data_IF_887464773985
#
_entry.id   IF_887464773985
#
_cell.length_a   1.000
_cell.length_b   1.000
_cell.length_c   1.000
_cell.angle_alpha   90.00
_cell.angle_beta   90.00
_cell.angle_gamma   90.00
#
_symmetry.space_group_name_H-M   'P 1'
#
loop_
_entity.id
_entity.type
_entity.pdbx_description
1 polymer ?
#
# COMPACT_ATOMS: atom_id res chain seq x y z
N UNK A 1 14.25 18.63 -4.07
CA UNK A 1 12.86 18.77 -3.51
C UNK A 1 12.14 17.81 -2.63
N UNK A 2 11.80 18.22 -1.13
CA UNK A 2 11.09 16.75 -0.41
C UNK A 2 9.88 16.74 -1.25
N UNK A 3 9.46 15.59 -1.41
CA UNK A 3 7.73 15.42 -1.63
C UNK A 3 7.05 15.49 -0.45
N UNK A 4 5.99 15.93 -1.51
CA UNK A 4 4.66 17.02 0.10
C UNK A 4 4.48 15.11 0.44
N UNK A 5 4.71 15.25 1.82
CA UNK A 5 4.17 13.96 2.96
C UNK A 5 2.84 14.06 2.95
N UNK A 6 1.76 13.22 1.52
CA UNK A 6 0.50 13.06 2.18
C UNK A 6 0.47 11.99 3.40
N UNK A 7 -0.20 12.39 4.06
CA UNK A 7 -1.25 11.93 5.44
C UNK A 7 -1.20 10.04 4.88
N UNK A 8 -1.78 9.21 5.72
CA UNK A 8 -2.14 8.09 5.31
C UNK A 8 -3.87 7.85 5.05
N UNK A 9 -4.57 8.96 5.52
CA UNK A 9 -5.57 9.70 5.36
C UNK A 9 -5.91 9.78 3.59
N UNK A 10 -4.78 10.86 3.51
CA UNK A 10 -5.41 11.32 2.14
C UNK A 10 -5.00 10.08 0.76
N UNK A 11 -3.96 9.24 1.50
CA UNK A 11 -3.54 8.17 0.50
C UNK A 11 -4.77 7.10 0.17
N UNK A 12 -4.97 6.57 1.62
CA UNK A 12 -6.26 5.88 1.56
C UNK A 12 -7.28 6.59 1.12
N UNK A 13 -8.16 7.64 0.99
CA UNK A 13 -9.03 8.54 0.56
C UNK A 13 -8.81 8.46 -1.07
N UNK A 14 -7.44 8.24 -1.88
CA UNK A 14 -7.51 8.28 -2.99
C UNK A 14 -7.49 6.99 -3.34
N UNK A 15 -6.82 5.91 -3.08
CA UNK A 15 -6.54 4.66 -3.20
C UNK A 15 -8.30 3.82 -3.57
N UNK A 16 -9.15 4.45 -1.88
CA UNK A 16 -10.34 4.06 -2.28
C UNK A 16 -11.22 4.96 -3.39
N UNK A 17 -10.93 5.97 -4.03
CA UNK A 17 -11.45 6.82 -4.98
C UNK A 17 -10.95 5.63 -6.34
N UNK A 18 -9.58 5.64 -6.13
CA UNK A 18 -9.32 4.72 -7.72
C UNK A 18 -10.04 3.62 -7.56
N UNK A 19 -9.71 2.68 -6.91
CA UNK A 19 -10.42 1.31 -6.58
C UNK A 19 -12.18 1.40 -6.27
N UNK A 20 -12.67 2.29 -6.36
CA UNK A 20 -14.24 2.69 -6.30
C UNK A 20 -14.78 2.04 -5.37
N UNK A 21 -14.16 2.23 -3.73
CA UNK A 21 -14.58 1.81 -2.52
C UNK A 21 -15.24 2.83 -2.17
N UNK A 22 -16.12 2.77 -1.50
CA UNK A 22 -16.26 3.94 -0.37
C UNK A 22 -16.27 3.55 1.01
N UNK A 23 -15.41 4.16 1.45
CA UNK A 23 -14.99 4.57 2.99
C UNK A 23 -15.77 5.16 3.84
N UNK A 24 -16.71 4.70 4.96
CA UNK A 24 -17.22 5.67 6.01
C UNK A 24 -16.29 6.41 6.58
N UNK A 25 -16.54 7.69 6.82
CA UNK A 25 -15.52 9.42 8.07
C UNK A 25 -15.79 8.23 9.04
N UNK A 26 -16.16 7.69 9.76
CA UNK A 26 -16.44 6.85 11.01
C UNK A 26 -14.67 5.73 10.99
N UNK A 27 -14.72 5.15 10.31
CA UNK A 27 -13.88 3.74 9.58
C UNK A 27 -12.57 4.65 8.87
N UNK A 28 -12.33 6.12 8.46
CA UNK A 28 -11.13 5.83 7.66
C UNK A 28 -10.00 6.31 9.00
N UNK A 29 -10.16 6.89 9.79
CA UNK A 29 -8.80 6.83 10.98
C UNK A 29 -8.39 5.53 11.40
N UNK A 30 -9.44 4.43 11.21
CA UNK A 30 -8.85 2.90 11.30
C UNK A 30 -8.10 2.57 10.36
N UNK A 31 -8.74 2.46 8.87
CA UNK A 31 -8.30 2.21 7.65
C UNK A 31 -6.80 2.28 7.50
N UNK A 32 -7.12 3.98 7.52
CA UNK A 32 -5.45 4.79 7.82
C UNK A 32 -4.35 4.09 8.34
N UNK A 33 -5.02 3.61 10.10
CA UNK A 33 -4.13 3.16 10.93
C UNK A 33 -3.19 1.96 10.90
N UNK A 34 -4.43 0.96 9.64
CA UNK A 34 -3.78 -0.29 9.25
C UNK A 34 -3.08 -0.43 8.10
N UNK A 35 -3.44 0.51 6.99
CA UNK A 35 -2.67 1.04 5.89
C UNK A 35 -1.33 1.20 6.50
N UNK A 36 -0.89 2.27 7.68
CA UNK A 36 0.48 2.58 7.24
C UNK A 36 0.94 1.33 8.23
N UNK A 37 0.39 0.81 9.15
CA UNK A 37 1.17 -0.76 9.72
C UNK A 37 1.40 -1.42 8.60
N UNK A 38 1.16 -1.72 7.50
CA UNK A 38 1.22 -2.26 6.31
C UNK A 38 2.21 -1.60 5.82
N UNK A 39 1.88 -0.94 5.22
CA UNK A 39 3.41 -0.15 4.86
C UNK A 39 4.68 -0.20 5.14
N UNK A 40 4.72 -0.06 7.03
CA UNK A 40 6.00 -0.11 7.37
C UNK A 40 6.47 -1.34 6.78
N UNK A 41 5.68 -2.66 7.46
CA UNK A 41 5.57 -4.36 7.11
C UNK A 41 6.35 -4.46 5.59
N UNK A 42 5.89 -3.80 4.90
CA UNK A 42 5.92 -3.66 3.08
C UNK A 42 7.42 -2.63 2.95
N UNK A 43 7.90 -1.92 3.46
CA UNK A 43 8.88 -1.07 3.33
C UNK A 43 10.20 -1.84 3.84
N UNK A 44 10.00 -2.94 4.69
CA UNK A 44 11.42 -3.57 4.83
C UNK A 44 11.82 -4.62 3.94
N UNK A 45 10.93 -5.17 2.89
CA UNK A 45 11.05 -5.51 1.57
C UNK A 45 11.97 -4.49 1.01
N UNK A 46 11.65 -3.37 0.76
CA UNK A 46 12.81 -2.93 -0.24
C UNK A 46 14.48 -2.68 0.38
N UNK A 47 14.47 -3.36 1.62
CA UNK A 47 15.86 -3.32 2.23
C UNK A 47 16.72 -4.79 1.28
N UNK A 48 15.67 -5.75 0.87
CA UNK A 48 16.38 -6.74 0.74
C UNK A 48 17.07 -6.44 -0.90
N UNK A 49 17.78 -7.32 -1.04
CA UNK A 49 18.86 -7.17 -2.40
C UNK A 49 18.05 -8.06 -3.20
N UNK A 50 17.87 -7.55 -4.63
CA UNK A 50 16.59 -7.90 -5.41
C UNK A 50 17.53 -8.07 -6.99
N UNK A 51 18.58 -7.91 -6.86
CA UNK A 51 19.53 -7.68 -8.28
C UNK A 51 19.77 -8.51 -9.21
N UNK A 52 19.38 -9.76 -8.60
CA UNK A 52 19.41 -11.09 -9.45
C UNK A 52 18.67 -12.21 -9.45
N UNK A 53 17.13 -11.45 -8.97
CA UNK A 53 15.80 -11.91 -8.84
C UNK A 53 15.39 -11.68 -9.85
N UNK A 54 14.75 -12.54 -10.90
CA UNK A 54 13.79 -12.27 -11.78
C UNK A 54 12.37 -11.96 -11.36
N UNK A 55 11.39 -11.11 -12.06
CA UNK A 55 10.26 -10.99 -11.21
C UNK A 55 9.59 -12.07 -11.83
N UNK A 56 8.68 -12.73 -11.07
CA UNK A 56 7.72 -13.71 -11.66
C UNK A 56 6.69 -13.21 -12.04
N UNK A 57 6.43 -13.71 -13.75
CA UNK A 57 5.65 -12.81 -14.38
C UNK A 57 3.61 -13.88 -14.56
N UNK A 58 4.02 -14.87 -13.83
CA UNK A 58 3.17 -15.63 -13.73
C UNK A 58 2.86 -15.84 -12.82
N UNK A 59 1.85 -15.28 -11.92
CA UNK A 59 1.09 -16.47 -10.85
C UNK A 59 0.80 -17.85 -11.35
N UNK A 60 1.42 -19.28 -10.69
CA UNK A 60 1.27 -20.44 -10.63
C UNK A 60 -0.58 -20.59 -10.78
N UNK A 61 -1.32 -21.14 -11.45
CA UNK A 61 -2.36 -21.49 -11.09
C UNK A 61 -2.20 -22.98 -9.96
N UNK A 62 -2.89 -22.46 -8.88
CA UNK A 62 -2.79 -23.80 -7.94
C UNK A 62 -3.52 -24.70 -8.64
N UNK A 63 -2.87 -26.10 -9.28
CA UNK A 63 -3.76 -26.95 -9.84
C UNK A 63 -4.29 -27.87 -8.90
#
# INVERSE_FOLDING_TARGET
MAEPQISDEERVLELARLSGISIPDDELAEVANRFGSLMLELDKISDLDLSDIQPVSIFPDEG
#
